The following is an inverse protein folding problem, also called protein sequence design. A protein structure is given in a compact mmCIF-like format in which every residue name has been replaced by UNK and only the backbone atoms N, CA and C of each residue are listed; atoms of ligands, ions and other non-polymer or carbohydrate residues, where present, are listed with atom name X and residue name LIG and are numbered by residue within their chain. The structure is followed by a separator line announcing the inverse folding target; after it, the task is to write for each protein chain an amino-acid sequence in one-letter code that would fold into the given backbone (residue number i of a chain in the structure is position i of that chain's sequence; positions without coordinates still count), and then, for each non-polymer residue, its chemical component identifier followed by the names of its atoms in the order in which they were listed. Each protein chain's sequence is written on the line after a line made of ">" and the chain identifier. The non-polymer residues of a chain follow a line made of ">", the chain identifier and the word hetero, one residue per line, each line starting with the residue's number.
data_IF_887730714084
#
_entry.id   IF_887730714084
#
_cell.length_a   1.000
_cell.length_b   1.000
_cell.length_c   1.000
_cell.angle_alpha   90.00
_cell.angle_beta   90.00
_cell.angle_gamma   90.00
#
_symmetry.space_group_name_H-M   'P 1'
#
loop_
_entity.id
_entity.type
_entity.pdbx_description
1 polymer ?
#
# COMPACT_ATOMS: atom_id res chain seq x y z
N UNK A 1 12.23 -14.91 -23.32
CA UNK A 1 12.67 -14.32 -22.22
C UNK A 1 12.24 -13.83 -20.78
N UNK A 2 10.60 -13.15 -20.93
CA UNK A 2 9.93 -12.69 -19.92
C UNK A 2 9.47 -13.93 -19.16
N UNK A 3 9.02 -15.37 -19.43
CA UNK A 3 8.79 -16.13 -18.03
C UNK A 3 10.44 -16.18 -17.56
N UNK A 4 11.28 -16.61 -17.78
CA UNK A 4 13.00 -16.84 -17.49
C UNK A 4 13.36 -15.98 -16.14
N UNK A 5 12.45 -14.57 -16.51
CA UNK A 5 13.13 -13.14 -16.29
C UNK A 5 11.99 -13.21 -15.00
N UNK A 6 11.11 -13.38 -14.59
CA UNK A 6 9.94 -13.29 -14.08
C UNK A 6 10.26 -14.70 -12.48
N UNK A 7 10.60 -15.76 -13.10
CA UNK A 7 11.05 -16.86 -12.52
C UNK A 7 12.14 -16.42 -11.62
N UNK A 8 13.38 -16.05 -12.26
CA UNK A 8 14.84 -15.38 -11.19
C UNK A 8 14.40 -14.60 -10.15
N UNK A 9 13.24 -13.19 -10.99
CA UNK A 9 13.18 -12.60 -9.89
C UNK A 9 12.23 -12.88 -8.56
N UNK A 10 11.67 -13.92 -8.45
CA UNK A 10 10.52 -15.01 -7.73
C UNK A 10 11.99 -15.32 -6.60
N UNK A 11 12.63 -16.39 -7.76
CA UNK A 11 13.60 -17.32 -6.72
C UNK A 11 14.67 -16.16 -6.18
N UNK A 12 14.85 -15.17 -6.49
CA UNK A 12 15.92 -13.64 -5.77
C UNK A 12 15.00 -13.10 -4.98
N UNK A 13 13.76 -12.81 -4.73
CA UNK A 13 13.43 -12.08 -3.88
C UNK A 13 12.39 -13.27 -2.38
N UNK A 14 12.12 -14.57 -2.75
CA UNK A 14 12.21 -15.57 -1.28
C UNK A 14 13.96 -15.97 -1.40
N UNK A 15 14.73 -15.96 -2.01
CA UNK A 15 16.00 -15.94 -0.87
C UNK A 15 17.01 -14.48 -0.34
N UNK A 16 16.47 -13.58 -0.50
CA UNK A 16 16.00 -12.45 0.22
C UNK A 16 15.82 -12.43 1.38
N UNK A 17 14.28 -13.05 1.42
CA UNK A 17 13.30 -12.73 2.55
C UNK A 17 13.93 -14.47 3.34
N UNK A 18 14.88 -14.95 3.14
CA UNK A 18 15.14 -16.27 3.61
C UNK A 18 16.61 -15.72 4.51
N UNK A 19 17.30 -14.72 3.83
CA UNK A 19 18.33 -14.24 4.39
C UNK A 19 18.23 -13.74 5.31
N UNK A 20 16.86 -12.45 5.26
CA UNK A 20 16.24 -11.28 5.95
C UNK A 20 15.79 -12.30 7.49
N UNK A 21 15.13 -13.63 7.03
CA UNK A 21 14.90 -14.38 8.62
C UNK A 21 16.13 -14.75 8.99
N UNK A 22 17.28 -15.36 8.16
CA UNK A 22 18.14 -16.45 9.33
C UNK A 22 19.52 -15.20 9.67
N UNK A 23 19.17 -14.42 9.20
CA UNK A 23 20.46 -13.47 9.31
C UNK A 23 21.61 -13.92 9.46
N UNK A 24 21.95 -14.69 8.76
CA UNK A 24 23.71 -15.30 8.56
C UNK A 24 23.69 -15.60 7.20
N UNK A 25 25.17 -15.34 7.20
CA UNK A 25 25.62 -15.98 5.90
C UNK A 25 26.20 -17.00 5.78
N UNK A 26 26.27 -17.91 6.84
CA UNK A 26 26.73 -19.13 6.60
C UNK A 26 26.46 -20.59 5.60
N UNK A 27 27.39 -21.02 5.09
CA UNK A 27 27.05 -21.54 3.45
C UNK A 27 26.02 -22.64 4.16
N UNK A 28 26.01 -23.47 5.17
CA UNK A 28 24.57 -24.48 5.31
C UNK A 28 23.45 -23.32 4.99
N UNK A 29 23.24 -22.39 5.55
CA UNK A 29 21.88 -21.71 5.61
C UNK A 29 21.88 -21.24 3.86
N UNK A 30 22.70 -20.37 3.28
CA UNK A 30 22.43 -20.58 1.81
C UNK A 30 22.17 -21.38 0.80
N UNK A 31 22.98 -22.72 1.20
CA UNK A 31 22.37 -24.05 0.34
C UNK A 31 20.65 -24.70 0.82
N UNK A 32 20.43 -24.39 2.22
CA UNK A 32 18.76 -24.71 2.53
C UNK A 32 18.00 -23.93 2.33
N UNK A 33 18.64 -22.33 2.13
CA UNK A 33 17.47 -21.48 1.53
C UNK A 33 17.72 -21.66 -0.28
N UNK A 34 18.97 -22.24 -0.56
CA UNK A 34 18.34 -22.18 -2.20
C UNK A 34 17.75 -23.28 -2.99
N UNK A 35 17.31 -24.84 -1.79
CA UNK A 35 16.39 -25.71 -1.67
C UNK A 35 15.07 -25.14 -1.27
N UNK A 36 14.88 -24.94 -0.25
CA UNK A 36 13.79 -24.39 -0.20
C UNK A 36 13.38 -23.25 -1.22
N UNK A 37 13.91 -22.16 -1.85
CA UNK A 37 13.47 -21.56 -2.67
C UNK A 37 13.25 -21.83 -4.14
N UNK A 38 13.60 -23.13 -4.24
CA UNK A 38 13.48 -24.31 -5.47
C UNK A 38 12.15 -24.75 -5.68
N UNK A 39 11.84 -25.78 -4.17
CA UNK A 39 11.00 -26.96 -3.68
C UNK A 39 9.88 -25.54 -3.49
N UNK A 40 9.97 -24.85 -2.81
CA UNK A 40 8.28 -24.13 -3.04
C UNK A 40 7.73 -23.60 -4.64
N UNK A 41 6.79 -23.77 -4.50
CA UNK A 41 6.33 -23.69 -5.81
C UNK A 41 5.90 -22.59 -6.27
N UNK A 42 6.31 -21.47 -7.30
CA UNK A 42 5.84 -20.55 -8.28
C UNK A 42 4.98 -20.16 -7.74
N UNK A 43 4.64 -19.03 -7.16
CA UNK A 43 2.74 -18.80 -7.41
C UNK A 43 2.51 -17.97 -8.43
N UNK A 44 1.13 -17.68 -8.72
CA UNK A 44 0.51 -17.44 -10.22
C UNK A 44 1.11 -15.87 -10.58
N UNK A 45 1.92 -15.42 -10.72
CA UNK A 45 2.51 -14.06 -10.91
C UNK A 45 2.11 -13.51 -12.17
N UNK A 46 1.45 -14.22 -13.03
CA UNK A 46 0.86 -14.18 -14.18
C UNK A 46 0.68 -12.67 -14.72
N UNK A 47 -0.04 -12.09 -13.82
CA UNK A 47 -0.23 -10.47 -13.61
C UNK A 47 0.47 -9.43 -13.05
N UNK A 48 2.16 -10.12 -12.62
CA UNK A 48 2.84 -8.71 -12.29
C UNK A 48 3.30 -7.58 -12.70
N UNK A 49 2.74 -6.89 -12.95
CA UNK A 49 3.08 -5.76 -14.21
C UNK A 49 3.85 -4.81 -13.41
N UNK A 50 5.21 -5.63 -13.28
CA UNK A 50 6.18 -4.38 -12.32
C UNK A 50 6.67 -3.33 -12.55
N UNK A 51 6.50 -2.75 -13.80
CA UNK A 51 6.37 -1.43 -14.12
C UNK A 51 5.69 -0.32 -13.54
N UNK A 52 3.94 -1.18 -12.84
CA UNK A 52 3.42 -0.51 -12.14
C UNK A 52 3.66 -0.33 -11.04
N UNK A 53 3.91 -1.33 -10.66
CA UNK A 53 4.09 -1.64 -8.91
C UNK A 53 5.74 -0.93 -8.43
N UNK A 54 6.78 -0.59 -9.24
CA UNK A 54 8.25 0.26 -8.96
C UNK A 54 7.84 1.48 -8.58
N UNK A 55 6.57 2.01 -9.31
CA UNK A 55 6.62 3.67 -9.16
C UNK A 55 5.55 3.52 -7.41
N UNK A 56 4.45 2.78 -7.08
CA UNK A 56 4.02 3.12 -6.03
C UNK A 56 4.87 2.13 -4.61
N UNK A 57 5.80 1.45 -5.30
CA UNK A 57 6.62 0.88 -4.32
C UNK A 57 7.87 2.35 -3.65
N UNK A 58 8.46 3.00 -4.62
CA UNK A 58 8.66 4.47 -4.28
C UNK A 58 7.88 5.30 -3.53
N UNK A 59 6.81 5.43 -4.03
CA UNK A 59 5.86 6.60 -3.33
C UNK A 59 5.62 5.79 -2.53
N UNK A 60 5.43 4.53 -1.65
CA UNK A 60 5.27 4.33 -0.19
C UNK A 60 6.57 4.55 0.52
N UNK A 61 7.67 4.56 -0.57
CA UNK A 61 9.09 4.82 0.37
C UNK A 61 9.08 6.45 1.69
N UNK A 62 8.04 7.42 0.73
CA UNK A 62 7.83 8.74 1.71
C UNK A 62 6.68 8.39 3.02
N UNK A 63 6.00 7.13 2.67
CA UNK A 63 4.90 6.82 4.11
C UNK A 63 5.13 7.39 5.08
N UNK A 64 6.86 6.50 5.30
CA UNK A 64 6.96 6.88 7.10
C UNK A 64 7.61 8.39 7.70
N UNK A 65 7.48 8.95 6.65
CA UNK A 65 7.88 10.56 6.97
C UNK A 65 6.63 11.70 6.99
N UNK A 66 5.34 10.79 6.11
CA UNK A 66 3.56 11.21 6.46
C UNK A 66 3.48 10.98 7.48
N UNK A 67 3.70 9.35 7.80
CA UNK A 67 3.42 9.16 8.78
C UNK A 67 3.79 9.37 10.18
N UNK A 68 4.94 10.17 10.54
CA UNK A 68 5.82 11.02 11.45
C UNK A 68 4.47 11.99 11.44
N UNK A 69 4.74 13.04 10.41
CA UNK A 69 4.00 14.12 10.13
C UNK A 69 2.53 14.31 11.11
N UNK A 70 2.50 13.09 10.67
CA UNK A 70 0.68 13.33 10.59
C UNK A 70 0.18 12.52 12.59
N UNK A 71 1.24 11.67 12.74
CA UNK A 71 0.75 11.51 13.95
C UNK A 71 1.04 12.35 14.85
N UNK A 72 2.10 13.19 14.85
CA UNK A 72 2.53 14.42 15.62
C UNK A 72 1.34 15.60 15.56
N UNK A 73 0.94 15.62 14.08
CA UNK A 73 -0.53 16.05 14.47
C UNK A 73 -1.51 15.89 15.19
N UNK A 74 -2.00 14.55 15.03
CA UNK A 74 -3.15 13.95 15.54
C UNK A 74 -2.81 14.22 17.24
N UNK A 75 -1.71 13.88 17.70
CA UNK A 75 -1.46 14.12 19.40
C UNK A 75 -1.23 15.23 19.22
N UNK A 76 -1.52 16.25 18.57
CA UNK A 76 -1.49 17.88 18.88
C UNK A 76 -3.08 18.65 18.74
N UNK A 77 -3.98 17.57 17.76
CA UNK A 77 -5.22 17.64 17.90
C UNK A 77 -5.91 17.98 19.40
N UNK A 78 -7.19 19.26 19.52
CA UNK A 78 -7.73 19.46 20.78
C UNK A 78 -8.74 19.29 20.75
N UNK A 79 -9.40 19.03 19.20
CA UNK A 79 -11.40 18.98 18.93
C UNK A 79 -10.81 18.27 17.67
N UNK A 80 -10.49 16.65 17.43
CA UNK A 80 -10.94 15.78 16.08
C UNK A 80 -12.35 15.59 16.11
N UNK A 81 -12.47 15.98 14.32
CA UNK A 81 -13.97 15.73 14.00
C UNK A 81 -13.69 14.15 13.36
N UNK A 82 -14.46 13.58 13.00
CA UNK A 82 -14.56 12.43 12.17
C UNK A 82 -14.97 12.63 11.03
N UNK A 83 -14.35 12.47 9.42
CA UNK A 83 -14.93 12.84 8.32
C UNK A 83 -14.80 11.50 7.25
N UNK A 84 -16.20 11.27 6.74
CA UNK A 84 -16.18 10.43 5.65
C UNK A 84 -16.03 10.71 4.52
N UNK A 85 -14.91 10.95 3.57
CA UNK A 85 -14.83 11.39 1.75
C UNK A 85 -14.71 10.58 1.02
N UNK A 86 -15.11 10.61 -0.14
CA UNK A 86 -14.65 9.30 -1.30
C UNK A 86 -13.51 10.09 -2.08
N UNK A 87 -12.43 9.30 -2.03
CA UNK A 87 -11.17 9.42 -3.02
C UNK A 87 -11.06 8.52 -4.18
N UNK A 88 -10.53 9.24 -4.88
CA UNK A 88 -10.26 8.82 -6.73
C UNK A 88 -9.45 7.99 -6.09
N UNK A 89 -9.08 6.49 -6.70
CA UNK A 89 -8.09 5.67 -6.25
C UNK A 89 -6.96 6.00 -7.62
N UNK A 90 -5.65 5.79 -7.21
CA UNK A 90 -4.52 5.75 -7.95
C UNK A 90 -4.65 5.55 -9.33
N UNK A 91 -4.16 6.40 -10.28
CA UNK A 91 -4.22 6.52 -12.07
C UNK A 91 -3.16 4.87 -12.01
N UNK A 92 -2.50 4.19 -11.62
CA UNK A 92 -1.62 2.97 -11.52
C UNK A 92 -2.76 2.05 -10.63
N UNK A 93 -3.65 2.11 -9.74
CA UNK A 93 -4.91 1.15 -9.21
C UNK A 93 -5.72 1.47 -10.21
N UNK A 94 -6.08 1.70 -11.04
CA UNK A 94 -7.43 1.80 -12.36
C UNK A 94 -6.34 1.21 -13.41
N UNK A 95 -5.12 1.43 -13.58
CA UNK A 95 -4.93 0.05 -14.70
C UNK A 95 -5.13 -1.46 -14.52
N UNK A 96 -5.63 -1.93 -13.75
CA UNK A 96 -5.75 -3.44 -12.98
C UNK A 96 -4.95 -4.12 -12.68
N UNK A 97 -4.20 -3.78 -11.74
CA UNK A 97 -2.91 -4.59 -11.03
C UNK A 97 -3.48 -4.56 -10.23
N UNK A 98 -4.21 -6.02 -9.59
CA UNK A 98 -4.36 -5.90 -8.10
C UNK A 98 -3.21 -5.66 -6.70
N UNK A 99 -1.91 -5.81 -7.08
CA UNK A 99 -0.88 -5.38 -6.66
C UNK A 99 -1.20 -3.84 -6.19
N UNK A 100 -0.93 -3.20 -7.33
CA UNK A 100 -0.84 -1.71 -7.08
C UNK A 100 -2.41 -1.04 -6.69
N UNK A 101 -3.40 -1.13 -6.51
CA UNK A 101 -4.57 -1.47 -5.82
C UNK A 101 -4.39 -1.50 -4.20
N UNK A 102 -3.89 -2.54 -4.54
CA UNK A 102 -3.68 -2.96 -2.71
C UNK A 102 -2.45 -2.22 -2.52
N UNK A 103 -1.26 -1.98 -2.90
CA UNK A 103 -0.50 -0.44 -2.26
C UNK A 103 -0.98 0.50 -2.59
N UNK A 104 -1.77 0.88 -3.34
CA UNK A 104 -2.61 2.52 -2.80
C UNK A 104 -3.70 2.24 -1.68
N UNK A 105 -4.39 1.31 -1.34
CA UNK A 105 -5.41 1.18 -0.15
C UNK A 105 -4.06 1.11 1.16
N UNK A 106 -2.77 0.47 1.09
CA UNK A 106 -1.87 0.21 2.13
C UNK A 106 -1.24 1.87 2.01
N UNK A 107 -0.91 2.36 1.23
CA UNK A 107 -0.52 3.92 1.65
C UNK A 107 -1.95 4.51 2.09
N UNK A 108 -2.90 4.55 2.12
CA UNK A 108 -3.92 5.62 2.85
C UNK A 108 -4.10 5.35 3.90
N UNK A 109 -4.31 3.83 3.84
CA UNK A 109 -4.04 3.11 5.59
C UNK A 109 -3.11 2.96 6.94
N UNK A 110 -2.33 3.01 6.65
CA UNK A 110 -1.02 3.62 7.06
C UNK A 110 -0.83 4.80 7.20
N UNK A 111 -1.40 6.16 6.91
CA UNK A 111 -1.34 7.11 6.92
C UNK A 111 -2.50 7.38 8.39
N UNK A 112 -2.18 7.85 9.41
CA UNK A 112 -2.67 7.64 10.58
C UNK A 112 -4.20 8.72 10.79
N UNK A 113 -3.98 9.96 10.09
CA UNK A 113 -5.05 10.40 9.87
C UNK A 113 -6.79 9.98 8.93
N UNK A 114 -5.57 8.64 7.97
CA UNK A 114 -6.69 8.32 6.88
C UNK A 114 -6.94 6.85 7.03
N UNK A 115 -8.36 6.35 7.06
CA UNK A 115 -8.65 5.03 7.20
C UNK A 115 -9.47 4.45 6.09
N UNK A 116 -9.14 4.02 4.89
CA UNK A 116 -10.14 2.85 3.90
C UNK A 116 -11.09 2.58 4.37
N UNK A 117 -12.17 2.55 4.42
CA UNK A 117 -13.53 1.32 4.80
C UNK A 117 -14.25 0.97 4.33
N UNK A 118 -14.39 1.07 2.81
CA UNK A 118 -14.91 0.28 1.83
C UNK A 118 -14.50 1.04 0.18
N UNK A 119 -14.51 -0.24 -0.74
CA UNK A 119 -14.14 -0.26 -1.95
C UNK A 119 -15.77 0.56 -2.49
N UNK A 120 -15.42 1.16 -3.24
CA UNK A 120 -17.16 1.47 -3.71
C UNK A 120 -17.12 1.46 -4.90
N UNK A 121 -16.19 1.48 -5.66
CA UNK A 121 -16.12 0.78 -7.27
C UNK A 121 -14.64 0.95 -7.50
N UNK A 122 -14.38 0.01 -8.92
CA UNK A 122 -12.85 -0.09 -9.37
C UNK A 122 -11.74 0.98 -8.88
N UNK A 123 -12.20 1.92 -9.16
CA UNK A 123 -11.71 3.82 -9.69
C UNK A 123 -11.90 4.26 -7.94
N UNK A 124 -12.79 4.37 -6.83
CA UNK A 124 -12.72 5.14 -5.77
C UNK A 124 -12.96 4.14 -4.93
N UNK A 125 -12.49 4.85 -3.88
CA UNK A 125 -12.13 4.17 -2.29
C UNK A 125 -12.95 5.09 -1.10
N UNK A 126 -13.76 4.75 -0.05
CA UNK A 126 -14.40 5.70 0.62
C UNK A 126 -13.53 5.20 1.94
N UNK A 127 -12.94 7.03 2.30
CA UNK A 127 -11.97 6.76 3.29
C UNK A 127 -12.25 7.62 4.40
N UNK A 128 -12.48 7.22 5.76
CA UNK A 128 -12.68 7.86 6.58
C UNK A 128 -11.30 9.09 7.42
N UNK A 129 -11.73 10.07 7.34
CA UNK A 129 -10.38 11.06 7.41
C UNK A 129 -10.71 11.85 8.42
N UNK A 130 -9.74 11.87 10.11
CA UNK A 130 -9.41 12.99 11.25
C UNK A 130 -8.89 14.25 10.22
N UNK A 131 -9.25 15.15 10.74
CA UNK A 131 -9.48 16.66 10.12
C UNK A 131 -9.30 17.52 11.36
N UNK A 132 -8.42 18.17 11.57
CA UNK A 132 -8.46 19.92 12.57
C UNK A 132 -9.69 20.86 12.22
N UNK A 133 -11.00 21.09 12.92
CA UNK A 133 -11.85 21.95 12.03
C UNK A 133 -11.14 23.92 12.20
N UNK A 134 -10.23 23.95 11.17
CA UNK A 134 -9.99 25.19 11.04
C UNK A 134 -11.47 25.87 11.07
N UNK A 135 -12.02 27.17 11.28
CA UNK A 135 -13.31 27.71 11.70
C UNK A 135 -13.89 28.53 10.34
N UNK A 136 -13.24 28.05 9.14
CA UNK A 136 -13.91 28.94 7.84
C UNK A 136 -13.96 27.99 7.01
N UNK A 137 -14.37 26.78 7.35
CA UNK A 137 -15.36 25.62 6.05
C UNK A 137 -16.84 26.03 6.91
N UNK A 138 -17.41 26.52 5.77
CA UNK A 138 -19.22 26.69 5.78
C UNK A 138 -19.75 25.48 6.11
N UNK A 139 -20.53 24.93 6.82
CA UNK A 139 -21.63 23.94 6.87
C UNK A 139 -22.71 23.33 5.86
N UNK A 140 -22.67 24.18 4.98
CA UNK A 140 -23.37 23.67 4.10
C UNK A 140 -22.87 22.77 2.50
N UNK A 141 -21.95 22.35 2.64
CA UNK A 141 -21.32 21.39 1.38
C UNK A 141 -21.62 19.83 1.75
N UNK A 142 -21.54 20.08 3.27
CA UNK A 142 -21.35 18.68 3.88
C UNK A 142 -22.88 17.79 3.65
N UNK A 143 -23.91 17.96 3.13
CA UNK A 143 -25.10 17.88 2.36
C UNK A 143 -25.45 17.29 0.85
N UNK A 144 -24.89 17.24 0.58
CA UNK A 144 -25.36 17.35 -0.89
C UNK A 144 -24.98 16.14 -1.92
N UNK A 145 -23.95 14.90 -0.73
CA UNK A 145 -23.31 13.82 -2.01
C UNK A 145 -24.33 12.35 -1.54
N UNK A 146 -24.97 12.61 -0.53
CA UNK A 146 -26.09 11.11 -0.10
C UNK A 146 -27.21 11.21 -0.41
N UNK A 147 -27.43 11.39 -1.81
CA UNK A 147 -28.98 11.20 -2.44
C UNK A 147 -28.97 11.74 -4.03
N UNK A 148 -28.36 10.13 -4.78
CA UNK A 148 -28.66 10.29 -6.49
C UNK A 148 -27.77 9.37 -6.71
#
# INVERSE_FOLDING_TARGET
>A
MTNFIRYLLTVAFKFLCWFLITGSLQTSNVILGLVVCVILPPGSYKNLQVKAILPELIASLSLPYAMIKESVELMLINKPKDHFVVEEASAYAKKGSIFAGFIDLFRITFTPMSLVTRRLNASQWRVHTVKNFHQSDDPSSSYQEVSS
#
